data_IF_663000326004
#
_entry.id   IF_663000326004
#
_cell.length_a   1.000
_cell.length_b   1.000
_cell.length_c   1.000
_cell.angle_alpha   90.00
_cell.angle_beta   90.00
_cell.angle_gamma   90.00
#
_symmetry.space_group_name_H-M   'P 1'
#
loop_
_entity.id
_entity.type
_entity.pdbx_description
1 polymer ?
#
# COMPACT_ATOMS: atom_id res chain seq x y z
N UNK A 1 -16.87 -2.68 -6.47
CA UNK A 1 -16.70 -2.00 -5.21
C UNK A 1 -17.97 -0.36 -5.19
N UNK A 2 -18.30 -0.30 -4.50
CA UNK A 2 -19.96 1.18 -4.48
C UNK A 2 -19.05 2.09 -4.09
N UNK A 3 -19.96 3.56 -4.83
CA UNK A 3 -19.27 4.75 -4.32
C UNK A 3 -19.07 4.97 -2.76
N UNK A 4 -20.05 4.30 -2.24
CA UNK A 4 -19.73 4.68 -0.40
C UNK A 4 -18.44 3.96 -0.38
N UNK A 5 -17.96 3.01 -0.26
CA UNK A 5 -16.85 2.21 -0.17
C UNK A 5 -15.78 2.82 -0.68
N UNK A 6 -15.93 3.26 -1.79
CA UNK A 6 -14.66 4.16 -2.49
C UNK A 6 -14.55 5.47 -2.12
N UNK A 7 -15.58 6.05 -1.90
CA UNK A 7 -15.08 7.26 -1.30
C UNK A 7 -14.74 7.27 0.41
N UNK A 8 -15.23 6.38 0.74
CA UNK A 8 -14.34 6.15 2.90
C UNK A 8 -13.31 5.60 2.70
N UNK A 9 -12.91 4.94 1.34
CA UNK A 9 -11.41 4.04 1.29
C UNK A 9 -10.64 5.60 0.66
N UNK A 10 -10.97 6.45 -0.22
CA UNK A 10 -10.51 7.13 -0.37
C UNK A 10 -10.06 8.45 0.59
N UNK A 11 -11.41 8.77 1.87
CA UNK A 11 -11.15 9.37 2.69
C UNK A 11 -9.93 9.16 3.96
N UNK A 12 -10.03 7.74 4.09
CA UNK A 12 -9.24 7.21 5.17
C UNK A 12 -7.51 6.94 4.42
N UNK A 13 -7.12 6.80 3.03
CA UNK A 13 -6.20 7.10 2.39
C UNK A 13 -5.61 8.30 2.20
N UNK A 14 -6.34 9.58 2.01
CA UNK A 14 -6.10 10.95 1.96
C UNK A 14 -5.50 11.36 3.22
N UNK A 15 -6.60 11.28 4.36
CA UNK A 15 -6.18 11.38 5.95
C UNK A 15 -5.17 10.58 6.40
N UNK A 16 -4.90 9.67 6.26
CA UNK A 16 -3.72 8.75 6.60
C UNK A 16 -2.65 9.51 6.24
N UNK A 17 -2.52 9.30 4.81
CA UNK A 17 -1.14 10.41 3.96
C UNK A 17 -0.66 11.94 4.25
N UNK A 18 -1.94 12.08 4.80
CA UNK A 18 -1.74 14.02 4.79
C UNK A 18 -1.06 13.75 6.32
N UNK A 19 -1.34 12.73 7.22
CA UNK A 19 -1.34 12.61 8.85
C UNK A 19 0.36 12.42 8.99
N UNK A 20 0.54 11.24 7.58
CA UNK A 20 2.17 10.34 7.70
C UNK A 20 3.00 11.64 7.12
N UNK A 21 2.56 12.36 6.25
CA UNK A 21 3.25 13.30 5.40
C UNK A 21 3.85 14.39 6.29
N UNK A 22 3.11 15.23 7.26
CA UNK A 22 3.03 15.59 8.53
C UNK A 22 4.11 15.35 8.90
N UNK A 23 4.26 14.06 9.68
CA UNK A 23 4.92 13.38 10.91
C UNK A 23 6.60 13.17 9.86
N UNK A 24 6.58 12.74 8.80
CA UNK A 24 7.32 12.60 7.89
C UNK A 24 8.30 14.08 7.93
N UNK A 25 7.94 15.34 7.42
CA UNK A 25 8.12 16.28 7.57
C UNK A 25 8.53 16.99 8.89
N UNK A 26 8.04 16.98 9.57
CA UNK A 26 8.09 17.22 11.59
C UNK A 26 9.53 16.64 12.06
N UNK A 27 9.93 15.41 11.90
CA UNK A 27 10.79 14.92 12.73
C UNK A 27 11.97 14.99 11.90
N UNK A 28 13.25 15.50 12.50
CA UNK A 28 14.30 15.43 11.69
C UNK A 28 14.77 14.00 11.69
N UNK A 29 15.04 13.29 12.47
CA UNK A 29 15.49 12.09 12.03
C UNK A 29 14.30 11.31 10.97
N UNK A 30 13.06 11.81 10.42
CA UNK A 30 12.54 11.15 9.61
C UNK A 30 12.35 11.60 8.27
N UNK A 31 12.86 13.80 8.54
CA UNK A 31 13.44 14.31 7.01
C UNK A 31 14.19 13.77 6.29
N UNK A 32 15.00 12.72 6.69
CA UNK A 32 15.78 12.00 5.87
C UNK A 32 14.78 10.88 4.63
N UNK A 33 13.84 10.42 5.62
CA UNK A 33 12.61 9.95 4.39
C UNK A 33 12.36 10.74 3.65
N UNK A 34 12.40 12.20 3.59
CA UNK A 34 11.72 12.83 2.98
C UNK A 34 12.36 13.48 1.48
N UNK A 35 13.27 12.88 1.40
CA UNK A 35 14.09 13.04 0.03
C UNK A 35 13.47 12.76 -1.21
N UNK A 36 12.26 11.84 -1.39
CA UNK A 36 11.32 12.01 -2.21
C UNK A 36 10.45 13.11 -2.99
N UNK A 37 10.78 14.08 -2.37
CA UNK A 37 10.11 15.47 -2.45
C UNK A 37 10.62 15.81 -3.94
N UNK A 38 9.79 15.67 -5.00
CA UNK A 38 9.74 16.72 -5.98
C UNK A 38 11.05 17.05 -6.66
N UNK A 39 11.98 16.23 -7.13
CA UNK A 39 12.78 16.47 -8.11
C UNK A 39 13.26 15.31 -8.43
N UNK A 40 13.42 15.17 -10.16
CA UNK A 40 13.64 14.06 -10.79
C UNK A 40 14.93 13.24 -9.81
N UNK A 41 14.76 12.38 -8.77
CA UNK A 41 15.92 11.31 -8.60
C UNK A 41 16.49 11.20 -9.91
N UNK A 42 17.86 11.73 -10.16
CA UNK A 42 18.36 11.58 -11.54
C UNK A 42 19.29 10.12 -11.75
N UNK A 43 17.94 9.01 -12.70
CA UNK A 43 18.51 7.71 -12.63
C UNK A 43 19.19 6.51 -12.09
N UNK A 44 19.41 6.98 -10.40
CA UNK A 44 19.93 6.44 -9.92
C UNK A 44 19.76 5.65 -8.48
N UNK A 45 18.47 6.09 -8.48
CA UNK A 45 17.62 5.94 -7.23
C UNK A 45 16.57 5.57 -7.40
N UNK A 46 15.66 4.71 -8.08
CA UNK A 46 14.81 4.62 -8.28
C UNK A 46 13.48 6.16 -7.87
N UNK A 47 12.31 6.12 -9.17
CA UNK A 47 11.43 6.56 -9.35
C UNK A 47 10.14 6.61 -8.25
N UNK A 48 10.14 7.10 -7.37
CA UNK A 48 9.20 6.66 -6.08
C UNK A 48 8.68 8.45 -6.07
N UNK A 49 8.10 8.48 -6.36
CA UNK A 49 7.07 9.95 -6.60
C UNK A 49 5.59 9.85 -5.47
N UNK A 50 6.07 10.52 -4.67
CA UNK A 50 4.39 10.80 -4.00
C UNK A 50 3.28 11.72 -4.02
N UNK A 51 2.11 11.74 -4.00
CA UNK A 51 1.50 12.75 -3.81
C UNK A 51 1.73 13.63 -2.70
N UNK A 52 1.86 14.99 -3.39
CA UNK A 52 2.28 16.34 -2.61
C UNK A 52 1.23 17.19 -2.90
N UNK A 53 -0.19 17.29 -3.45
CA UNK A 53 -0.87 18.39 -3.40
C UNK A 53 -2.02 18.23 -2.28
N UNK A 54 -3.58 18.98 -2.48
CA UNK A 54 -3.88 19.21 -0.90
C UNK A 54 -4.56 17.60 -1.22
N UNK A 55 -5.31 17.40 0.39
CA UNK A 55 -6.03 16.09 1.14
C UNK A 55 -6.93 15.30 0.05
N UNK A 56 -7.85 16.94 -0.36
CA UNK A 56 -9.09 16.93 -1.05
C UNK A 56 -8.84 16.70 -2.55
N UNK A 57 -7.89 16.72 -2.93
CA UNK A 57 -6.61 16.74 -4.44
C UNK A 57 -7.10 15.40 -4.32
N UNK A 58 -5.78 14.78 -3.25
CA UNK A 58 -5.79 13.09 -3.15
C UNK A 58 -7.18 12.17 -3.09
N UNK A 59 -8.04 12.47 -1.81
CA UNK A 59 -9.63 11.96 -1.82
C UNK A 59 -9.93 11.98 -3.59
N UNK A 60 -10.28 13.03 -4.09
CA UNK A 60 -10.97 13.21 -5.02
C UNK A 60 -9.83 12.13 -6.47
N UNK A 61 -9.07 12.33 -6.30
CA UNK A 61 -8.10 11.13 -7.19
C UNK A 61 -8.12 10.08 -6.95
N UNK A 62 -8.11 9.34 -6.13
CA UNK A 62 -8.05 7.88 -5.60
C UNK A 62 -9.22 7.57 -5.52
N UNK A 63 -10.68 8.54 -5.05
CA UNK A 63 -12.03 7.72 -5.16
C UNK A 63 -12.17 7.75 -6.79
N UNK A 64 -12.20 8.76 -7.71
CA UNK A 64 -12.37 8.62 -9.39
C UNK A 64 -11.80 7.31 -9.83
N UNK A 65 -10.06 7.02 -9.01
CA UNK A 65 -9.44 5.71 -9.89
C UNK A 65 -10.51 4.53 -9.53
N UNK A 66 -10.24 4.34 -8.40
CA UNK A 66 -10.90 3.44 -7.64
C UNK A 66 -12.32 2.98 -8.39
N UNK A 67 -13.50 3.95 -8.46
CA UNK A 67 -14.57 3.43 -9.06
C UNK A 67 -14.34 3.10 -10.52
N UNK A 68 -13.23 4.31 -11.45
CA UNK A 68 -12.49 3.95 -12.51
C UNK A 68 -11.52 3.69 -13.22
N UNK A 69 -10.31 2.00 -12.45
CA UNK A 69 -9.36 2.21 -12.72
C UNK A 69 -8.91 2.78 -14.37
N UNK A 70 -8.16 3.57 -14.75
CA UNK A 70 -7.58 3.63 -15.92
C UNK A 70 -6.41 2.20 -16.20
N UNK A 71 -6.97 1.94 -17.41
CA UNK A 71 -6.22 0.56 -18.40
C UNK A 71 -4.62 1.08 -17.84
N UNK A 72 -3.85 0.21 -17.94
CA UNK A 72 -2.65 0.23 -17.67
C UNK A 72 -2.03 1.61 -16.75
N UNK A 73 -2.93 2.00 -15.91
CA UNK A 73 -2.87 3.10 -15.79
C UNK A 73 -2.35 3.72 -14.05
N UNK A 74 -1.94 4.08 -13.55
CA UNK A 74 -1.47 4.34 -11.79
C UNK A 74 -1.80 5.56 -10.99
N UNK A 75 -2.11 5.34 -10.09
CA UNK A 75 -1.87 6.48 -9.14
C UNK A 75 -0.55 6.44 -8.48
N UNK A 76 -0.31 8.06 -7.94
CA UNK A 76 0.97 8.28 -7.05
C UNK A 76 1.11 7.46 -6.04
N UNK A 77 1.87 7.21 -5.66
CA UNK A 77 2.28 6.61 -4.47
C UNK A 77 1.93 7.75 -2.91
N UNK A 78 1.05 7.08 -1.96
CA UNK A 78 0.77 7.06 -1.02
C UNK A 78 1.29 7.01 0.62
N UNK A 79 1.95 7.80 1.64
CA UNK A 79 2.06 7.13 2.26
C UNK A 79 0.98 6.81 3.25
N UNK A 80 1.42 5.27 3.93
CA UNK A 80 0.21 4.71 4.39
C UNK A 80 0.35 4.30 5.08
N UNK A 81 1.39 4.23 6.26
CA UNK A 81 2.23 4.01 7.30
C UNK A 81 3.65 4.13 7.56
N UNK A 82 4.31 4.63 8.78
CA UNK A 82 5.53 4.74 9.02
C UNK A 82 5.73 4.07 10.14
N UNK A 83 6.63 3.26 10.01
CA UNK A 83 7.39 2.42 11.31
C UNK A 83 8.93 2.73 11.58
N UNK A 84 8.89 3.81 12.46
CA UNK A 84 10.00 4.89 12.78
C UNK A 84 11.43 4.25 14.03
N UNK A 85 10.69 3.16 14.49
CA UNK A 85 11.27 2.31 15.13
C UNK A 85 12.06 1.30 14.41
N UNK A 86 12.14 0.57 13.30
CA UNK A 86 12.37 0.33 12.11
C UNK A 86 13.06 1.32 10.96
N UNK A 87 12.32 2.19 11.08
CA UNK A 87 13.04 3.52 9.42
C UNK A 87 12.53 2.73 8.34
N UNK A 88 11.18 2.31 8.57
CA UNK A 88 10.10 2.01 7.48
C UNK A 88 9.41 2.66 6.93
N UNK A 89 9.47 3.06 5.44
CA UNK A 89 8.10 3.91 5.03
C UNK A 89 7.37 2.99 4.29
N UNK A 90 6.25 2.96 4.21
CA UNK A 90 5.36 2.33 3.96
C UNK A 90 4.32 2.69 2.82
N UNK A 91 4.37 2.45 1.81
CA UNK A 91 3.85 2.55 0.72
C UNK A 91 2.50 2.31 -0.11
N UNK A 92 1.76 2.60 -0.71
CA UNK A 92 0.53 2.23 -1.42
C UNK A 92 0.52 2.76 -2.89
N UNK A 93 -0.14 1.92 -3.58
CA UNK A 93 -0.84 2.82 -4.83
C UNK A 93 -1.80 2.34 -5.38
N UNK A 94 -2.69 2.09 -6.23
CA UNK A 94 -3.65 1.76 -6.60
C UNK A 94 -3.03 1.79 -8.37
N UNK A 95 -3.32 0.61 -9.18
CA UNK A 95 -3.29 -0.02 -10.66
C UNK A 95 -4.05 -0.15 -11.49
N UNK A 96 -4.33 0.19 -12.78
CA UNK A 96 -5.74 -0.74 -13.53
C UNK A 96 -4.50 -1.30 -13.99
N UNK A 97 -5.06 -2.80 -14.23
CA UNK A 97 -4.94 -3.97 -15.05
C UNK A 97 -5.23 -3.61 -16.48
N UNK A 98 -4.74 -4.58 -18.03
CA UNK A 98 -5.08 -4.27 -18.95
C UNK A 98 -7.25 -4.33 -19.64
N UNK A 99 -7.43 -4.80 -18.42
CA UNK A 99 -9.08 -4.98 -18.29
C UNK A 99 -9.41 -3.94 -17.48
N UNK A 100 -8.98 -2.82 -16.96
CA UNK A 100 -9.39 -2.21 -16.49
C UNK A 100 -10.32 -2.70 -15.07
N UNK A 101 -9.50 -3.66 -14.04
CA UNK A 101 -9.31 -4.07 -13.15
C UNK A 101 -8.24 -3.60 -11.88
N UNK A 102 -9.05 -3.26 -10.82
CA UNK A 102 -8.12 -2.32 -9.69
C UNK A 102 -7.46 -3.57 -8.76
N UNK A 103 -5.86 -2.98 -9.09
CA UNK A 103 -4.95 -3.77 -8.06
C UNK A 103 -4.03 -2.97 -7.74
N UNK A 104 -3.53 -3.48 -6.83
CA UNK A 104 -2.88 -2.19 -5.98
C UNK A 104 -1.61 -2.61 -5.68
N UNK A 105 -0.76 -1.98 -5.56
CA UNK A 105 0.69 -2.13 -5.42
C UNK A 105 1.34 -1.51 -3.63
N UNK A 106 2.21 -2.44 -2.79
CA UNK A 106 2.19 -1.69 -1.96
C UNK A 106 4.14 -2.10 -1.46
N UNK A 107 4.82 -1.29 -0.86
CA UNK A 107 6.27 -1.07 -0.80
C UNK A 107 6.39 -0.81 0.34
N UNK A 108 7.60 -1.22 1.13
CA UNK A 108 8.00 -0.81 2.30
C UNK A 108 9.59 -0.37 1.91
N UNK A 109 10.31 0.81 1.74
CA UNK A 109 11.59 1.63 1.79
C UNK A 109 12.42 1.22 3.22
N UNK A 110 12.97 0.84 2.89
CA UNK A 110 13.89 0.79 4.53
C UNK A 110 14.95 1.95 3.87
N UNK A 111 15.13 3.15 4.66
CA UNK A 111 16.74 4.23 4.26
C UNK A 111 17.16 3.71 5.36
N UNK A 112 18.43 3.18 5.28
CA UNK A 112 19.70 3.03 6.34
C UNK A 112 20.18 4.07 6.25
N UNK A 113 20.91 5.18 7.75
CA UNK A 113 21.51 5.89 8.14
C UNK A 113 22.82 6.03 7.58
N UNK A 114 23.22 4.82 7.55
CA UNK A 114 25.18 4.54 6.42
C UNK A 114 24.74 3.99 5.41
N UNK A 115 25.53 5.35 4.38
CA UNK A 115 25.83 4.57 3.15
C UNK A 115 24.93 5.34 2.20
N UNK A 116 23.67 5.42 2.70
CA UNK A 116 22.60 5.92 1.48
C UNK A 116 22.29 4.46 0.83
N UNK A 117 22.20 3.51 1.62
CA UNK A 117 21.98 2.25 1.20
C UNK A 117 20.40 2.12 1.11
N UNK A 118 19.46 1.98 0.28
CA UNK A 118 18.02 2.01 0.30
C UNK A 118 17.14 0.56 -0.14
N UNK A 119 17.31 -0.29 1.12
CA UNK A 119 16.44 -1.59 0.79
C UNK A 119 14.68 -1.37 0.21
N UNK A 120 14.47 -2.44 -0.11
CA UNK A 120 12.67 -2.23 -0.50
C UNK A 120 12.59 -3.66 -0.60
N UNK A 121 11.21 -3.87 -0.22
CA UNK A 121 10.41 -5.13 -0.72
C UNK A 121 9.17 -4.88 -0.62
N UNK A 122 8.37 -5.33 -2.09
CA UNK A 122 6.91 -5.26 -2.05
C UNK A 122 6.06 -6.17 -2.65
N UNK A 123 4.89 -6.40 -2.80
CA UNK A 123 3.86 -7.30 -3.38
C UNK A 123 3.10 -6.25 -4.23
N UNK A 124 2.05 -7.12 -5.31
CA UNK A 124 1.33 -6.27 -5.88
C UNK A 124 -0.02 -7.20 -5.49
N UNK A 125 -0.86 -6.70 -5.45
CA UNK A 125 -2.30 -7.61 -5.10
C UNK A 125 -2.77 -7.28 -6.08
N UNK A 126 -3.15 -8.62 -6.35
CA UNK A 126 -4.09 -8.76 -8.21
C UNK A 126 -5.31 -9.16 -8.58
N UNK A 127 -6.16 -8.69 -9.31
CA UNK A 127 -7.21 -9.75 -10.10
C UNK A 127 -7.28 -10.89 -10.65
N UNK A 128 -8.18 -11.58 -10.12
CA UNK A 128 -7.53 -12.75 -10.83
C UNK A 128 -7.64 -12.60 -12.62
N UNK A 129 -6.15 -13.79 -13.10
CA UNK A 129 -6.12 -13.73 -14.45
C UNK A 129 -7.38 -14.02 -15.13
N UNK A 130 -8.26 -13.93 -16.51
CA UNK A 130 -9.10 -13.82 -17.09
C UNK A 130 -8.67 -15.26 -18.18
N UNK A 131 -8.50 -16.38 -17.68
CA UNK A 131 -8.27 -17.69 -18.62
C UNK A 131 -9.46 -18.46 -19.60
N UNK A 132 -8.94 -18.24 -20.39
CA UNK A 132 -10.35 -19.70 -20.95
C UNK A 132 -10.25 -20.50 -20.51
N UNK A 133 -11.51 -21.00 -20.17
CA UNK A 133 -11.81 -22.50 -19.23
C UNK A 133 -11.75 -22.25 -17.80
N UNK A 134 -11.19 -21.12 -16.68
CA UNK A 134 -11.66 -21.23 -15.62
C UNK A 134 -10.40 -22.00 -14.44
N UNK A 135 -9.61 -22.01 -14.92
CA UNK A 135 -8.67 -22.89 -14.27
C UNK A 135 -7.74 -21.90 -12.78
N UNK A 136 -7.53 -20.57 -13.26
CA UNK A 136 -7.46 -19.55 -12.07
C UNK A 136 -8.40 -18.88 -12.00
N UNK A 137 -8.82 -18.85 -10.63
CA UNK A 137 -9.91 -17.88 -10.50
C UNK A 137 -10.03 -17.11 -9.18
N UNK A 138 -8.58 -17.22 -8.39
CA UNK A 138 -7.95 -16.55 -7.19
C UNK A 138 -7.34 -15.51 -7.25
N UNK A 139 -7.76 -14.10 -6.27
CA UNK A 139 -6.32 -13.27 -6.19
C UNK A 139 -5.70 -14.04 -5.47
N UNK A 140 -4.68 -12.94 -6.42
CA UNK A 140 -2.97 -13.06 -6.14
C UNK A 140 -1.79 -12.17 -5.78
N UNK A 141 -0.92 -12.43 -4.55
CA UNK A 141 -0.44 -11.52 -4.20
C UNK A 141 1.18 -12.12 -4.87
N UNK A 142 2.06 -10.89 -5.40
CA UNK A 142 3.14 -11.56 -6.17
C UNK A 142 4.56 -10.39 -5.81
N UNK A 143 5.38 -10.53 -5.43
CA UNK A 143 6.69 -9.57 -5.00
C UNK A 143 6.67 -8.67 -6.35
N UNK A 144 7.33 -7.96 -6.11
CA UNK A 144 7.28 -6.51 -7.20
C UNK A 144 8.43 -6.20 -6.98
N UNK A 145 9.40 -6.02 -7.90
CA UNK A 145 10.68 -5.27 -8.26
C UNK A 145 11.27 -4.42 -8.78
N UNK A 146 10.06 -3.69 -9.43
CA UNK A 146 9.95 -2.65 -10.35
C UNK A 146 8.28 -2.00 -10.20
N UNK A 147 8.14 -0.97 -10.56
CA UNK A 147 7.35 -0.31 -10.64
C UNK A 147 6.19 -0.59 -12.03
N UNK A 148 5.05 0.14 -11.97
CA UNK A 148 4.53 -0.05 -13.27
C UNK A 148 4.65 1.06 -14.46
N UNK A 149 5.76 1.46 -14.37
CA UNK A 149 6.86 1.89 -15.39
C UNK A 149 8.43 1.39 -15.85
N UNK A 150 8.37 -0.08 -15.17
CA UNK A 150 9.21 -1.01 -15.41
C UNK A 150 10.49 -0.28 -14.69
N UNK A 151 10.51 0.86 -13.71
CA UNK A 151 12.00 1.46 -13.20
C UNK A 151 11.73 0.07 -11.97
N UNK A 152 13.35 -0.32 -11.79
CA UNK A 152 13.59 -0.72 -10.76
C UNK A 152 13.16 0.06 -9.07
N UNK A 153 13.01 -0.78 -8.04
CA UNK A 153 12.95 -0.43 -6.92
C UNK A 153 14.49 -0.60 -6.13
N UNK A 154 14.74 0.51 -5.22
CA UNK A 154 15.91 0.17 -5.22
C UNK A 154 16.21 -0.36 -3.63
N UNK A 155 17.73 -1.20 -3.85
CA UNK A 155 17.88 -2.31 -3.06
C UNK A 155 16.86 -3.30 -3.31
N UNK A 156 16.10 -3.54 -4.20
CA UNK A 156 15.03 -4.41 -4.32
C UNK A 156 15.41 -5.99 -4.20
N UNK A 157 15.06 -6.85 -3.72
CA UNK A 157 15.26 -8.49 -3.36
C UNK A 157 15.08 -9.24 -5.04
N UNK A 158 15.98 -9.24 -5.89
CA UNK A 158 16.30 -10.10 -6.88
C UNK A 158 15.95 -11.44 -7.63
N UNK A 159 15.67 -11.80 -6.19
CA UNK A 159 16.08 -13.32 -6.67
C UNK A 159 14.50 -14.43 -6.08
N UNK A 160 13.67 -13.18 -5.75
CA UNK A 160 12.07 -13.68 -5.80
C UNK A 160 11.72 -13.96 -7.20
N UNK A 161 10.86 -15.01 -7.69
CA UNK A 161 10.15 -14.82 -8.74
C UNK A 161 8.88 -14.12 -8.53
N UNK A 162 8.91 -13.18 -9.77
CA UNK A 162 8.05 -12.01 -10.25
C UNK A 162 6.68 -12.31 -10.93
N UNK A 163 6.97 -13.72 -11.32
CA UNK A 163 6.00 -14.02 -12.74
C UNK A 163 5.30 -15.51 -11.74
N UNK A 164 5.52 -15.49 -11.08
CA UNK A 164 4.34 -16.67 -10.63
C UNK A 164 3.57 -16.34 -8.78
N UNK A 165 2.39 -16.29 -8.71
CA UNK A 165 1.69 -15.77 -7.51
C UNK A 165 2.59 -16.34 -6.57
N UNK A 166 2.83 -15.73 -5.72
CA UNK A 166 3.59 -16.34 -4.38
C UNK A 166 2.58 -16.58 -3.33
N UNK A 167 1.08 -15.52 -3.20
CA UNK A 167 0.19 -16.71 -2.53
C UNK A 167 -0.94 -16.29 -3.11
N UNK A 168 -2.14 -17.36 -3.05
CA UNK A 168 -3.60 -17.32 -3.33
C UNK A 168 -4.38 -16.39 -2.01
N UNK A 169 -5.54 -15.36 -2.49
CA UNK A 169 -5.81 -14.60 -1.53
C UNK A 169 -7.25 -14.97 -1.97
N UNK A 170 -8.27 -15.06 -0.56
CA UNK A 170 -9.36 -15.21 -0.49
C UNK A 170 -10.33 -13.82 -0.32
N UNK A 171 -10.17 -13.47 -1.49
CA UNK A 171 -10.35 -12.23 -2.18
C UNK A 171 -12.05 -12.25 -2.90
N UNK A 172 -12.85 -11.61 -2.66
CA UNK A 172 -13.83 -12.19 -3.95
C UNK A 172 -14.65 -10.36 -4.26
N UNK A 173 -13.68 -9.53 -4.14
CA UNK A 173 -13.80 -8.00 -4.76
C UNK A 173 -12.38 -7.24 -4.87
N UNK A 174 -12.69 -6.41 -5.95
CA UNK A 174 -11.49 -5.08 -5.45
C UNK A 174 -11.68 -4.17 -4.13
N UNK A 175 -12.60 -4.04 -3.10
CA UNK A 175 -12.78 -3.94 -2.00
C UNK A 175 -11.96 -4.59 -1.01
N UNK A 176 -12.01 -6.19 -1.16
CA UNK A 176 -10.91 -6.93 -0.22
C UNK A 176 -9.83 -6.95 -0.71
N UNK A 177 -9.27 -6.98 -1.93
CA UNK A 177 -7.87 -6.68 -1.92
C UNK A 177 -7.36 -5.38 -1.76
N UNK A 178 -8.09 -4.11 -1.70
CA UNK A 178 -8.18 -3.15 -1.04
C UNK A 178 -7.49 -3.01 0.47
N UNK A 179 -8.40 -4.01 1.45
CA UNK A 179 -8.46 -3.98 2.44
C UNK A 179 -7.45 -5.16 3.01
N UNK A 180 -6.90 -5.81 2.18
CA UNK A 180 -5.68 -6.95 2.54
C UNK A 180 -4.52 -5.78 2.08
N UNK A 181 -4.50 -5.30 1.19
CA UNK A 181 -3.24 -4.44 1.01
C UNK A 181 -2.79 -3.28 2.55
N UNK A 182 -3.85 -2.65 2.78
CA UNK A 182 -3.96 -1.78 3.65
C UNK A 182 -3.57 -2.66 5.08
N UNK A 183 -4.51 -3.81 5.00
CA UNK A 183 -3.79 -4.50 6.15
C UNK A 183 -2.51 -4.73 6.40
N UNK A 184 -1.95 -5.42 5.25
CA UNK A 184 -0.57 -6.06 4.99
C UNK A 184 0.90 -4.73 5.28
N UNK A 185 0.01 -3.38 4.96
CA UNK A 185 0.68 -1.88 5.49
C UNK A 185 0.95 -1.64 6.91
N UNK A 186 -0.11 -1.55 7.52
CA UNK A 186 -1.03 -0.68 8.48
C UNK A 186 -1.14 -1.41 9.91
N UNK A 187 -1.67 -2.55 9.67
CA UNK A 187 -2.57 -3.26 10.68
C UNK A 187 -4.20 -3.39 10.53
N UNK A 188 -4.31 -4.14 11.64
CA UNK A 188 -6.13 -4.09 11.46
C UNK A 188 -6.75 -2.86 12.53
N UNK A 189 -5.93 -2.12 13.29
CA UNK A 189 -6.13 -1.04 14.19
C UNK A 189 -6.69 0.14 12.94
N UNK A 190 -5.96 0.60 11.41
CA UNK A 190 -6.31 1.55 11.01
C UNK A 190 -7.99 1.27 10.44
N UNK A 191 -7.77 -0.26 10.00
CA UNK A 191 -9.00 -0.76 9.22
C UNK A 191 -10.60 -0.87 10.80
N UNK A 192 -10.04 -1.13 11.88
CA UNK A 192 -10.69 -0.81 13.33
C UNK A 192 -11.80 0.74 12.96
N UNK A 193 -10.83 1.42 12.67
CA UNK A 193 -11.19 2.78 12.77
C UNK A 193 -12.26 3.42 11.75
N UNK A 194 -11.42 2.85 10.84
CA UNK A 194 -12.44 2.47 9.29
C UNK A 194 -13.62 2.13 9.28
N UNK A 195 -13.83 0.85 9.79
CA UNK A 195 -14.84 -0.13 10.07
C UNK A 195 -15.67 1.35 10.49
N UNK A 196 -15.39 1.58 12.18
CA UNK A 196 -16.78 2.39 13.02
C UNK A 196 -16.96 3.22 12.59
N UNK A 197 -16.44 4.19 11.47
CA UNK A 197 -16.55 5.39 10.44
C UNK A 197 -17.33 5.28 9.45
N UNK A 198 -17.10 4.34 8.92
CA UNK A 198 -17.85 3.63 7.27
C UNK A 198 -19.60 2.99 7.61
N UNK A 199 -18.97 2.70 8.46
CA UNK A 199 -20.30 1.37 9.25
C UNK A 199 -20.28 0.36 8.15
N UNK A 200 -19.19 0.13 7.63
CA UNK A 200 -18.99 -1.09 6.40
C UNK A 200 -19.11 -2.43 7.72
N UNK A 201 -20.09 -3.51 6.13
CA UNK A 201 -20.58 -4.86 6.63
C UNK A 201 -19.95 -5.73 6.48
N UNK A 202 -18.58 -5.74 5.97
CA UNK A 202 -17.82 -6.86 4.96
C UNK A 202 -17.18 -7.26 5.77
N UNK A 203 -17.64 -9.25 5.87
CA UNK A 203 -17.14 -10.40 6.33
C UNK A 203 -15.44 -10.37 6.33
N UNK A 204 -14.95 -10.25 5.13
CA UNK A 204 -13.58 -9.86 5.53
C UNK A 204 -12.83 -8.68 6.68
N UNK A 205 -12.77 -7.63 6.34
CA UNK A 205 -13.30 -6.39 7.41
C UNK A 205 -13.19 -7.04 8.73
N UNK A 206 -14.37 -7.34 9.05
CA UNK A 206 -14.89 -7.71 10.38
C UNK A 206 -13.64 -9.25 10.54
N UNK A 207 -13.62 -10.14 9.70
CA UNK A 207 -12.62 -11.03 9.99
C UNK A 207 -11.27 -10.89 11.04
N UNK A 208 -10.25 -10.05 9.91
CA UNK A 208 -9.66 -8.95 10.10
C UNK A 208 -9.24 -8.69 11.39
N UNK A 209 -9.94 -7.87 11.76
CA UNK A 209 -10.53 -6.99 13.02
C UNK A 209 -10.32 -7.49 14.11
N UNK A 210 -11.20 -8.75 14.29
CA UNK A 210 -11.65 -9.65 15.43
C UNK A 210 -10.25 -10.93 15.40
N UNK A 211 -9.24 -11.36 14.42
CA UNK A 211 -7.93 -11.72 14.40
C UNK A 211 -7.04 -11.14 14.85
N UNK A 212 -7.18 -10.04 14.51
CA UNK A 212 -6.36 -8.62 15.21
C UNK A 212 -6.42 -8.15 16.62
N UNK A 213 -7.73 -8.32 17.09
CA UNK A 213 -7.80 -7.99 18.61
C UNK A 213 -8.23 -9.40 19.69
N UNK A 214 -7.74 -10.29 18.86
CA UNK A 214 -7.48 -12.09 19.44
C UNK A 214 -6.24 -11.97 19.20
N UNK A 215 -5.10 -10.75 18.96
CA UNK A 215 -3.86 -11.48 18.54
C UNK A 215 -2.79 -11.57 19.87
N UNK A 216 -2.08 -11.95 20.36
CA UNK A 216 -1.20 -12.12 21.71
C UNK A 216 -0.39 -11.01 21.63
N UNK A 217 0.54 -10.46 21.07
CA UNK A 217 0.81 -8.86 20.81
C UNK A 217 0.42 -8.21 19.60
N UNK A 218 -0.05 -7.31 19.40
CA UNK A 218 -0.21 -5.87 18.35
C UNK A 218 0.75 -5.41 17.91
N UNK A 219 0.56 -5.46 16.51
CA UNK A 219 1.38 -4.48 15.81
C UNK A 219 1.21 -2.93 15.70
N UNK A 220 2.22 -2.40 16.00
CA UNK A 220 3.62 -2.43 16.19
C UNK A 220 4.09 -3.37 17.26
N UNK A 221 4.55 -4.56 17.63
CA UNK A 221 5.33 -4.98 18.57
C UNK A 221 5.99 -4.20 19.81
N UNK A 222 5.31 -4.52 20.86
CA UNK A 222 5.57 -3.72 22.17
C UNK A 222 7.32 -4.29 22.23
N UNK A 223 7.84 -4.10 21.92
CA UNK A 223 9.83 -4.79 22.44
C UNK A 223 9.97 -4.30 23.79
N UNK A 224 9.83 -4.93 24.77
CA UNK A 224 10.27 -4.36 26.21
C UNK A 224 11.56 -3.96 26.15
N UNK A 225 11.57 -2.70 26.34
CA UNK A 225 13.05 -2.45 26.47
C UNK A 225 13.56 -2.98 27.86
N UNK A 226 14.62 -4.06 28.00
CA UNK A 226 15.14 -4.75 29.13
C UNK A 226 16.17 -3.48 29.63
N UNK A 227 15.40 -2.98 30.29
CA UNK A 227 16.90 -1.53 31.27
C UNK A 227 17.84 -2.67 31.65
#
# INVERSE_FOLDING_TARGET
MDDKQADALAVLLSNGHATHFKTLNSQTKLKKFSLFKETRVLASRGTISFFDGSQQALRSQLKAFILTPKKDGCTSYIIVDIDSRCGWLKLMRFVGNKHSELNAETICLLLSGVGNDVNSFGFRFEHPERFPGNKHGFFHVQPIISNSSDSPFPGCINWLPVHFPTFYMFASSAFELTIFSIHSLAGWEVLSEFQRKSRDGNGVLKHLIRVGEGARIPYPFEVAVQA
#
